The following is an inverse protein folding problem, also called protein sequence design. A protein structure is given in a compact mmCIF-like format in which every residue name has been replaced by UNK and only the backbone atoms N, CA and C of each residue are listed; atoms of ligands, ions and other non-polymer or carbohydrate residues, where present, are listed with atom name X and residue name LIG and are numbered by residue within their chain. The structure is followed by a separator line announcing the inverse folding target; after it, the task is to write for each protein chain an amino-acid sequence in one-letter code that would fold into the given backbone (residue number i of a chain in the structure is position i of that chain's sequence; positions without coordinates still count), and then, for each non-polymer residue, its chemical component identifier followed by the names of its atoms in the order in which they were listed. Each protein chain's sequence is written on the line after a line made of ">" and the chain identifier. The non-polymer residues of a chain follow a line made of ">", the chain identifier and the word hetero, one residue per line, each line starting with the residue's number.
data_IF_814463917503
#
_entry.id   IF_814463917503
#
_cell.length_a   1.000
_cell.length_b   1.000
_cell.length_c   1.000
_cell.angle_alpha   90.00
_cell.angle_beta   90.00
_cell.angle_gamma   90.00
#
_symmetry.space_group_name_H-M   'P 1'
#
loop_
_entity.id
_entity.type
_entity.pdbx_description
1 polymer ?
#
# COMPACT_ATOMS: atom_id res chain seq x y z
N UNK A 1 -30.23 40.34 36.64
CA UNK A 1 -29.45 40.26 34.89
C UNK A 1 -28.14 40.41 34.85
N UNK A 2 -27.19 40.85 35.85
CA UNK A 2 -26.02 40.62 36.43
C UNK A 2 -25.65 39.32 36.95
N UNK A 3 -26.38 38.66 38.07
CA UNK A 3 -26.23 37.08 38.36
C UNK A 3 -26.52 35.97 37.83
N UNK A 4 -27.40 36.53 36.54
CA UNK A 4 -27.55 35.12 35.69
C UNK A 4 -26.45 35.67 34.76
N UNK A 5 -26.27 36.61 34.06
CA UNK A 5 -25.23 36.90 33.35
C UNK A 5 -23.54 35.98 33.72
N UNK A 6 -23.33 36.07 35.33
CA UNK A 6 -22.71 35.18 35.36
C UNK A 6 -22.32 34.32 35.81
N UNK A 7 -23.55 33.40 36.09
CA UNK A 7 -24.14 31.91 36.12
C UNK A 7 -23.64 31.15 34.34
N UNK A 8 -24.08 31.94 33.37
CA UNK A 8 -24.05 31.94 32.25
C UNK A 8 -22.41 31.66 31.37
N UNK A 9 -21.46 32.88 32.04
CA UNK A 9 -20.13 32.90 31.85
C UNK A 9 -19.24 31.16 32.82
N UNK A 10 -19.99 30.90 33.93
CA UNK A 10 -19.44 29.99 34.80
C UNK A 10 -19.63 28.52 33.87
N UNK A 11 -21.15 28.32 33.28
CA UNK A 11 -21.23 27.28 32.40
C UNK A 11 -20.27 27.32 31.09
N UNK A 12 -20.63 28.03 30.33
CA UNK A 12 -19.63 28.49 29.15
C UNK A 12 -18.00 28.16 29.49
N UNK A 13 -17.29 28.62 30.94
CA UNK A 13 -16.21 28.09 31.54
C UNK A 13 -15.89 26.92 31.60
N UNK A 14 -16.89 26.38 32.12
CA UNK A 14 -16.65 24.72 32.88
C UNK A 14 -16.56 24.16 31.30
N UNK A 15 -17.55 24.50 30.67
CA UNK A 15 -17.28 23.98 28.83
C UNK A 15 -16.62 23.79 27.89
N UNK A 16 -15.73 24.87 27.92
CA UNK A 16 -14.52 25.63 27.78
C UNK A 16 -13.16 24.53 28.50
N UNK A 17 -13.24 24.03 29.88
CA UNK A 17 -12.17 23.56 30.22
C UNK A 17 -12.54 21.68 30.54
N UNK A 18 -13.63 21.25 30.13
CA UNK A 18 -13.73 20.14 29.93
C UNK A 18 -13.68 20.05 28.40
N UNK A 19 -13.78 20.96 27.29
CA UNK A 19 -13.22 20.43 26.07
C UNK A 19 -11.90 20.53 25.95
N UNK A 20 -11.52 21.55 26.78
CA UNK A 20 -9.77 21.35 27.01
C UNK A 20 -8.84 20.65 27.71
N UNK A 21 -9.36 19.48 28.80
CA UNK A 21 -9.37 18.34 29.23
C UNK A 21 -9.40 17.39 28.07
N UNK A 22 -10.37 17.17 27.21
CA UNK A 22 -10.82 16.31 26.30
C UNK A 22 -10.00 15.97 25.47
N UNK A 23 -9.20 17.85 24.52
CA UNK A 23 -8.32 17.50 24.23
C UNK A 23 -7.02 17.97 24.43
N UNK A 24 -6.41 17.97 25.86
CA UNK A 24 -5.26 17.56 26.50
C UNK A 24 -5.19 15.93 26.36
N UNK A 25 -5.89 15.10 26.68
CA UNK A 25 -6.37 13.73 26.63
C UNK A 25 -5.82 13.26 25.41
N UNK A 26 -6.42 13.76 24.75
CA UNK A 26 -6.30 13.36 23.00
C UNK A 26 -4.99 13.32 22.46
N UNK A 27 -4.47 14.74 23.02
CA UNK A 27 -2.98 15.04 22.75
C UNK A 27 -1.83 14.44 23.39
N UNK A 28 -2.10 13.42 24.51
CA UNK A 28 -1.46 12.80 25.34
C UNK A 28 -1.22 11.61 24.79
N UNK A 29 -2.45 11.22 24.40
CA UNK A 29 -2.31 9.56 23.70
C UNK A 29 -1.92 9.40 22.69
N UNK A 30 -2.35 10.37 21.63
CA UNK A 30 -1.44 10.66 20.08
C UNK A 30 0.22 10.67 20.40
N UNK A 31 0.75 11.58 21.58
CA UNK A 31 2.28 11.54 21.63
C UNK A 31 2.30 10.53 22.36
N UNK A 32 1.84 9.53 23.14
CA UNK A 32 2.29 8.27 23.39
C UNK A 32 2.45 7.29 22.15
N UNK A 33 1.36 7.53 21.45
CA UNK A 33 1.19 6.33 20.26
C UNK A 33 2.41 6.77 19.39
N UNK A 34 2.90 8.29 19.05
CA UNK A 34 4.02 8.98 18.40
C UNK A 34 5.32 7.95 19.07
N UNK A 35 5.42 8.38 20.63
CA UNK A 35 6.58 7.53 21.60
C UNK A 35 6.78 6.42 20.98
N UNK A 36 5.86 5.34 20.89
CA UNK A 36 5.42 3.78 20.61
C UNK A 36 6.30 3.86 19.56
N UNK A 37 5.91 4.44 18.43
CA UNK A 37 5.93 4.18 17.36
C UNK A 37 7.51 4.40 16.68
N UNK A 38 7.48 5.69 17.24
CA UNK A 38 9.25 5.75 17.37
C UNK A 38 10.40 4.89 17.54
N UNK A 39 9.75 4.70 19.06
CA UNK A 39 10.74 3.38 19.85
C UNK A 39 10.77 2.11 18.25
N UNK A 40 9.89 1.92 18.18
CA UNK A 40 9.29 0.47 17.30
C UNK A 40 10.55 0.66 15.87
N UNK A 41 10.09 1.89 15.24
CA UNK A 41 11.56 2.65 14.03
C UNK A 41 12.58 2.09 14.71
N UNK A 42 13.32 2.92 15.70
CA UNK A 42 14.33 2.80 16.29
C UNK A 42 14.87 1.37 16.24
N UNK A 43 13.80 0.65 16.65
CA UNK A 43 14.25 -1.27 17.03
C UNK A 43 14.85 -1.86 15.54
N UNK A 44 13.97 -1.52 14.52
CA UNK A 44 13.48 -1.85 13.18
C UNK A 44 14.83 -1.30 12.20
N UNK A 45 15.60 0.16 12.80
CA UNK A 45 16.43 0.65 12.05
C UNK A 45 17.77 -0.91 12.17
N UNK A 46 17.75 -0.61 14.09
CA UNK A 46 18.89 -1.33 14.40
C UNK A 46 18.71 -2.91 13.75
N UNK A 47 17.53 -3.27 13.74
CA UNK A 47 17.62 -4.63 13.32
C UNK A 47 18.23 -4.52 11.17
N UNK A 48 17.54 -3.83 10.91
CA UNK A 48 18.33 -3.29 9.48
C UNK A 48 19.39 -3.38 9.47
N UNK A 49 20.13 -2.65 10.49
CA UNK A 49 21.51 -2.41 9.99
C UNK A 49 22.27 -3.83 10.53
N UNK A 50 21.56 -4.44 11.78
CA UNK A 50 22.13 -5.75 12.22
C UNK A 50 22.35 -6.64 10.30
N UNK A 51 21.16 -7.26 10.30
CA UNK A 51 20.72 -7.29 8.67
C UNK A 51 21.87 -7.30 7.73
N UNK A 52 22.27 -5.91 7.39
CA UNK A 52 23.21 -5.24 6.49
C UNK A 52 24.52 -5.76 7.14
N UNK A 53 24.90 -5.62 8.08
CA UNK A 53 26.03 -6.64 8.43
C UNK A 53 26.39 -8.37 8.10
N UNK A 54 25.23 -8.53 8.46
CA UNK A 54 25.07 -10.19 8.08
C UNK A 54 25.40 -10.23 6.93
N UNK A 55 24.54 -9.48 5.69
CA UNK A 55 24.53 -9.59 4.79
C UNK A 55 26.24 -9.76 4.07
N UNK A 56 26.84 -8.58 4.40
CA UNK A 56 28.32 -8.01 3.79
C UNK A 56 28.92 -9.22 4.73
N UNK A 57 28.63 -9.73 5.76
CA UNK A 57 29.44 -11.10 6.67
C UNK A 57 29.38 -12.48 5.25
N UNK A 58 28.47 -12.73 5.20
CA UNK A 58 28.06 -13.52 4.18
C UNK A 58 28.75 -13.56 3.01
N UNK A 59 28.32 -12.14 1.85
CA UNK A 59 29.49 -11.65 0.97
C UNK A 59 30.46 -12.28 0.82
N UNK A 60 31.44 -11.66 2.04
CA UNK A 60 32.76 -11.92 2.52
C UNK A 60 33.36 -13.25 2.39
N UNK A 61 32.54 -14.14 3.11
CA UNK A 61 32.30 -15.74 3.56
C UNK A 61 31.86 -16.21 1.54
N UNK A 62 30.71 -15.92 1.30
CA UNK A 62 30.68 -16.59 -0.22
C UNK A 62 32.55 -15.97 -1.03
N UNK A 63 32.91 -15.06 -1.37
CA UNK A 63 33.85 -14.57 -1.92
C UNK A 63 35.21 -15.55 -1.57
N UNK A 64 35.37 -15.75 -0.15
CA UNK A 64 36.43 -16.59 -0.07
C UNK A 64 35.95 -18.14 0.07
N UNK A 65 34.66 -18.48 0.23
CA UNK A 65 34.48 -19.97 -0.81
C UNK A 65 34.41 -19.85 -2.40
N UNK A 66 34.04 -18.87 -2.98
CA UNK A 66 34.41 -19.12 -4.32
C UNK A 66 35.74 -19.09 -4.58
N UNK A 67 36.86 -18.25 -4.43
CA UNK A 67 38.20 -17.88 -4.25
C UNK A 67 38.50 -19.72 -3.96
N UNK A 68 38.16 -20.16 -3.01
CA UNK A 68 38.95 -21.56 -2.69
C UNK A 68 38.40 -22.66 -3.82
N UNK A 69 37.28 -22.64 -3.68
CA UNK A 69 36.73 -23.53 -4.59
C UNK A 69 37.35 -23.12 -5.98
N UNK A 70 37.62 -21.83 -6.40
CA UNK A 70 38.18 -21.68 -7.95
C UNK A 70 39.73 -22.23 -8.27
N UNK A 71 40.52 -22.30 -6.83
CA UNK A 71 42.14 -22.62 -6.66
C UNK A 71 42.23 -24.71 -6.82
N UNK A 72 41.07 -24.60 -6.23
CA UNK A 72 40.71 -26.43 -6.26
C UNK A 72 40.43 -27.02 -7.49
N UNK A 73 39.84 -25.87 -8.40
CA UNK A 73 39.39 -26.43 -10.10
C UNK A 73 40.31 -26.24 -10.60
N UNK A 74 41.45 -25.40 -10.32
CA UNK A 74 42.59 -25.36 -11.31
C UNK A 74 43.30 -26.50 -11.01
N UNK A 75 43.31 -27.70 -9.98
CA UNK A 75 43.80 -28.77 -9.89
C UNK A 75 43.21 -30.04 -9.81
N UNK A 76 41.57 -30.17 -10.64
CA UNK A 76 41.08 -30.96 -10.94
C UNK A 76 41.66 -31.23 -12.74
N UNK A 77 42.31 -32.75 -12.58
CA UNK A 77 42.41 -33.30 -13.78
C UNK A 77 41.42 -33.65 -14.78
N UNK A 78 41.31 -33.09 -16.23
CA UNK A 78 40.30 -33.01 -16.86
C UNK A 78 39.79 -34.25 -16.86
N UNK A 79 37.89 -34.36 -16.60
CA UNK A 79 36.55 -34.81 -16.84
C UNK A 79 36.72 -36.22 -17.71
N UNK A 80 37.81 -35.84 -18.99
CA UNK A 80 37.51 -36.52 -20.24
C UNK A 80 37.99 -37.77 -19.67
N UNK A 81 38.58 -38.22 -18.80
CA UNK A 81 39.58 -39.54 -18.71
C UNK A 81 38.15 -40.57 -17.43
N UNK A 82 37.22 -39.93 -17.32
CA UNK A 82 36.40 -40.62 -15.82
C UNK A 82 35.21 -41.78 -16.97
N UNK A 83 34.54 -41.15 -18.37
CA UNK A 83 33.90 -41.66 -19.09
C UNK A 83 34.68 -42.29 -20.13
N UNK A 84 35.54 -42.81 -20.33
CA UNK A 84 35.94 -43.75 -21.69
C UNK A 84 35.62 -45.37 -21.30
N UNK A 85 34.65 -45.29 -22.33
CA UNK A 85 33.79 -47.00 -22.72
C UNK A 85 34.71 -47.83 -22.47
N UNK A 86 34.75 -49.49 -21.76
CA UNK A 86 35.59 -50.44 -21.27
C UNK A 86 36.21 -50.75 -22.69
N UNK A 87 35.67 -50.65 -24.13
CA UNK A 87 36.17 -50.99 -24.95
C UNK A 87 37.57 -49.84 -25.88
N UNK A 88 37.06 -48.66 -25.27
CA UNK A 88 38.44 -47.28 -25.88
C UNK A 88 39.45 -47.50 -24.49
N UNK A 89 39.12 -48.21 -23.64
CA UNK A 89 40.15 -48.23 -22.60
C UNK A 89 40.96 -49.50 -22.63
N UNK A 90 40.24 -50.55 -23.26
CA UNK A 90 40.91 -51.65 -23.80
C UNK A 90 41.74 -51.77 -24.70
N UNK A 91 41.51 -51.09 -25.77
CA UNK A 91 42.26 -50.30 -27.29
C UNK A 91 43.09 -49.56 -26.40
N UNK A 92 43.27 -48.39 -25.64
CA UNK A 92 44.57 -47.86 -24.96
C UNK A 92 45.47 -48.84 -24.41
N UNK A 93 44.85 -50.03 -23.78
CA UNK A 93 45.62 -50.90 -23.11
C UNK A 93 46.06 -51.34 -23.74
N UNK A 94 46.11 -51.89 -25.11
CA UNK A 94 46.55 -52.97 -26.26
C UNK A 94 47.46 -51.90 -26.82
N UNK A 95 46.91 -50.80 -27.39
CA UNK A 95 48.21 -50.11 -27.81
C UNK A 95 49.53 -49.61 -26.80
N UNK A 96 49.34 -49.81 -25.86
CA UNK A 96 50.39 -49.36 -24.36
C UNK A 96 51.18 -50.63 -24.88
N UNK A 97 50.55 -52.02 -24.53
CA UNK A 97 51.28 -53.51 -24.68
C UNK A 97 51.87 -53.17 -25.91
N UNK A 98 51.80 -53.00 -27.21
CA UNK A 98 52.38 -52.97 -28.13
C UNK A 98 53.55 -51.94 -28.02
N UNK A 99 53.27 -50.67 -27.42
CA UNK A 99 54.41 -49.79 -26.98
C UNK A 99 55.38 -50.66 -26.53
N UNK A 100 54.86 -51.30 -25.47
CA UNK A 100 55.72 -51.88 -24.05
C UNK A 100 56.59 -52.82 -25.25
N UNK A 101 56.11 -54.03 -25.82
CA UNK A 101 56.55 -54.61 -26.14
C UNK A 101 57.60 -54.39 -27.70
N UNK A 102 56.78 -52.92 -28.38
CA UNK A 102 58.07 -52.12 -28.86
C UNK A 102 59.49 -51.83 -28.42
N UNK A 103 59.29 -50.90 -26.99
CA UNK A 103 60.14 -51.09 -26.45
C UNK A 103 61.07 -52.35 -25.50
N UNK A 104 60.62 -52.98 -25.74
CA UNK A 104 61.17 -54.38 -24.92
C UNK A 104 61.84 -54.90 -25.94
N UNK A 105 61.23 -54.96 -27.47
CA UNK A 105 62.25 -55.29 -28.76
C UNK A 105 63.27 -54.11 -28.97
N UNK A 106 63.70 -53.12 -28.21
CA UNK A 106 64.69 -51.95 -28.05
C UNK A 106 65.55 -52.27 -27.30
N UNK A 107 65.22 -52.88 -26.20
CA UNK A 107 66.31 -53.55 -25.18
C UNK A 107 66.96 -55.13 -25.45
N UNK A 108 68.16 -54.88 -25.65
CA UNK A 108 69.07 -56.40 -25.66
C UNK A 108 68.46 -57.07 -24.38
N UNK A 109 68.32 -58.80 -24.60
CA UNK A 109 67.58 -59.48 -24.06
C UNK A 109 68.17 -59.40 -22.70
N UNK A 110 66.81 -59.29 -21.50
CA UNK A 110 67.52 -59.86 -20.04
C UNK A 110 66.52 -60.60 -19.38
N UNK A 111 66.49 -61.83 -19.19
CA UNK A 111 65.49 -62.42 -18.59
C UNK A 111 64.79 -63.45 -18.93
N UNK A 112 65.09 -64.21 -19.84
CA UNK A 112 64.27 -65.58 -19.95
C UNK A 112 63.58 -66.17 -18.87
N UNK A 113 62.26 -65.97 -19.35
CA UNK A 113 61.16 -66.41 -18.44
C UNK A 113 61.02 -67.79 -18.37
N UNK A 114 61.87 -68.76 -18.92
CA UNK A 114 61.31 -70.54 -19.41
C UNK A 114 62.02 -70.77 -18.77
N UNK A 115 62.88 -70.71 -17.54
CA UNK A 115 63.83 -71.16 -16.57
C UNK A 115 63.04 -71.55 -15.59
N UNK A 116 61.74 -71.27 -14.82
CA UNK A 116 60.96 -71.74 -13.92
C UNK A 116 60.40 -73.04 -13.35
N UNK A 117 60.13 -73.73 -15.30
CA UNK A 117 59.59 -75.13 -14.95
C UNK A 117 60.26 -76.49 -15.16
N UNK A 118 61.69 -76.34 -15.01
CA UNK A 118 62.09 -77.33 -15.06
C UNK A 118 62.88 -77.43 -13.53
N UNK A 119 62.22 -78.69 -12.83
CA UNK A 119 62.38 -78.83 -11.60
C UNK A 119 62.75 -80.63 -12.12
N UNK A 120 64.20 -80.37 -12.55
CA UNK A 120 65.02 -81.94 -12.50
C UNK A 120 65.02 -82.34 -11.53
N UNK A 121 64.12 -83.57 -10.85
CA UNK A 121 64.42 -84.44 -10.02
C UNK A 121 65.92 -85.16 -9.93
N UNK A 122 66.97 -85.22 -9.09
CA UNK A 122 67.84 -86.09 -9.23
C UNK A 122 67.48 -87.26 -8.43
N UNK A 123 67.25 -88.52 -9.11
CA UNK A 123 67.35 -89.39 -8.50
C UNK A 123 68.23 -89.99 -7.66
N UNK A 124 68.33 -89.63 -6.25
CA UNK A 124 69.55 -91.05 -5.60
C UNK A 124 71.20 -90.46 -5.90
N UNK A 125 71.22 -90.11 -4.42
CA UNK A 125 72.90 -90.85 -3.74
C UNK A 125 73.31 -89.64 -3.12
N UNK A 126 73.23 -90.39 -1.60
CA UNK A 126 74.20 -89.53 -0.27
C UNK A 126 74.02 -88.36 0.17
N UNK A 127 74.03 -88.06 1.83
CA UNK A 127 73.39 -87.49 2.20
C UNK A 127 74.66 -86.34 2.79
N UNK A 128 74.47 -85.03 2.42
CA UNK A 128 75.01 -83.80 3.35
C UNK A 128 76.00 -82.71 2.05
N UNK A 129 74.99 -82.34 1.70
CA UNK A 129 74.77 -80.70 1.44
C UNK A 129 73.99 -80.29 1.18
N UNK A 130 73.49 -80.60 -0.04
CA UNK A 130 72.03 -80.35 -1.08
C UNK A 130 70.68 -79.51 0.10
N UNK A 131 70.60 -80.49 0.86
CA UNK A 131 69.61 -80.46 1.68
C UNK A 131 69.53 -79.16 2.47
N UNK A 132 70.01 -78.76 2.86
CA UNK A 132 70.68 -77.43 3.79
C UNK A 132 70.14 -75.83 2.99
N UNK A 133 70.97 -76.15 1.65
CA UNK A 133 70.53 -74.88 0.96
C UNK A 133 69.30 -74.61 0.43
N UNK A 134 68.17 -76.36 0.09
CA UNK A 134 67.17 -76.16 -0.24
C UNK A 134 66.33 -75.98 1.47
N UNK A 135 67.01 -76.50 2.62
CA UNK A 135 66.05 -76.43 3.90
C UNK A 135 66.35 -74.16 4.10
N UNK A 136 67.27 -73.90 3.83
CA UNK A 136 67.67 -72.60 4.18
C UNK A 136 67.07 -71.72 2.88
N UNK A 137 66.84 -72.16 1.60
CA UNK A 137 66.07 -71.43 1.07
C UNK A 137 64.23 -71.21 1.24
N UNK A 138 63.69 -72.46 1.60
CA UNK A 138 62.06 -72.18 2.16
C UNK A 138 62.29 -71.92 3.47
N UNK A 139 63.10 -71.91 4.25
CA UNK A 139 63.38 -70.75 5.48
C UNK A 139 63.66 -69.22 5.24
N UNK A 140 63.97 -68.98 4.33
CA UNK A 140 64.23 -67.56 3.21
C UNK A 140 62.53 -67.17 3.18
N UNK A 141 61.66 -67.58 2.38
CA UNK A 141 60.99 -68.17 1.47
C UNK A 141 59.54 -67.62 2.61
N UNK A 142 59.97 -68.41 3.56
CA UNK A 142 58.76 -68.53 4.70
C UNK A 142 59.45 -67.27 5.63
N UNK A 143 60.18 -66.71 5.71
CA UNK A 143 60.68 -65.07 6.45
C UNK A 143 60.00 -64.09 5.54
N UNK A 144 60.07 -64.09 3.75
CA UNK A 144 59.63 -63.04 3.44
C UNK A 144 58.45 -63.21 3.52
N UNK A 145 57.52 -64.61 3.06
CA UNK A 145 55.97 -64.23 3.41
C UNK A 145 55.54 -63.96 4.75
N UNK A 146 56.12 -64.18 6.20
CA UNK A 146 55.85 -63.09 7.19
C UNK A 146 55.27 -61.57 6.96
N UNK A 147 57.09 -61.17 6.54
CA UNK A 147 57.02 -59.89 6.40
C UNK A 147 55.91 -59.44 5.67
N UNK A 148 55.78 -60.17 4.68
CA UNK A 148 54.20 -59.75 3.48
C UNK A 148 53.36 -59.85 3.95
N UNK A 149 53.16 -60.35 4.93
CA UNK A 149 51.68 -61.10 5.82
C UNK A 149 51.53 -60.08 6.74
N UNK A 150 53.14 -59.50 7.78
CA UNK A 150 52.43 -58.42 8.67
C UNK A 150 52.76 -56.77 7.90
N UNK A 151 53.45 -56.88 6.73
CA UNK A 151 52.96 -55.54 5.48
C UNK A 151 51.31 -55.68 5.42
N UNK A 152 51.01 -57.03 5.26
CA UNK A 152 49.28 -56.70 4.60
C UNK A 152 48.56 -56.64 5.74
N UNK A 153 48.65 -56.84 6.91
CA UNK A 153 48.21 -57.23 7.89
C UNK A 153 47.86 -55.42 8.85
N UNK A 154 49.23 -54.79 9.04
CA UNK A 154 49.64 -53.46 8.89
C UNK A 154 48.62 -52.52 7.88
N UNK A 155 48.90 -52.71 6.89
CA UNK A 155 48.14 -52.18 5.42
C UNK A 155 46.42 -52.11 5.63
N UNK A 156 45.71 -53.51 5.83
CA UNK A 156 44.73 -53.69 6.34
C UNK A 156 44.23 -53.25 7.77
N UNK A 157 45.01 -53.10 8.45
CA UNK A 157 44.62 -52.38 10.02
C UNK A 157 44.46 -50.88 9.54
N UNK A 158 45.00 -50.43 8.98
CA UNK A 158 45.54 -48.62 8.58
C UNK A 158 43.77 -48.46 7.51
N UNK A 159 43.57 -49.20 6.82
CA UNK A 159 42.65 -49.16 6.27
C UNK A 159 41.17 -49.06 7.02
N UNK A 160 41.18 -50.14 7.86
CA UNK A 160 40.16 -50.44 8.60
C UNK A 160 40.18 -49.17 9.86
N UNK A 161 40.83 -48.91 10.24
CA UNK A 161 41.10 -47.52 11.16
C UNK A 161 40.70 -46.35 10.21
N UNK A 162 41.05 -45.80 9.19
CA UNK A 162 40.93 -44.72 7.91
C UNK A 162 39.23 -44.75 7.80
N UNK A 163 38.74 -46.10 7.63
CA UNK A 163 37.38 -46.42 7.20
C UNK A 163 36.60 -46.42 8.31
N UNK A 164 36.74 -46.67 9.79
CA UNK A 164 35.68 -45.99 10.80
C UNK A 164 35.77 -44.79 11.07
N UNK A 165 37.06 -43.92 11.12
CA UNK A 165 37.52 -42.82 11.23
C UNK A 165 36.12 -41.93 10.26
N UNK A 166 36.22 -42.08 9.07
CA UNK A 166 35.18 -41.72 7.91
C UNK A 166 34.05 -41.93 7.95
N UNK A 167 33.19 -43.21 8.84
CA UNK A 167 32.10 -43.41 8.49
C UNK A 167 31.90 -42.84 10.09
N UNK A 168 32.54 -42.56 11.17
CA UNK A 168 32.09 -41.79 12.40
C UNK A 168 32.09 -39.77 12.18
N UNK A 169 32.87 -39.65 10.72
CA UNK A 169 32.33 -38.46 10.64
C UNK A 169 31.09 -38.39 9.66
N UNK A 170 30.71 -38.87 9.12
CA UNK A 170 29.64 -39.08 7.97
C UNK A 170 28.57 -39.37 9.23
N UNK A 171 28.45 -40.18 10.16
CA UNK A 171 27.74 -40.27 11.19
C UNK A 171 27.39 -39.30 11.46
N UNK A 172 28.40 -38.05 12.39
CA UNK A 172 27.64 -36.93 12.96
C UNK A 172 27.56 -35.63 12.03
N UNK A 173 28.06 -35.70 10.83
CA UNK A 173 27.42 -34.95 9.39
C UNK A 173 26.10 -35.43 9.45
N UNK A 174 25.68 -36.72 9.32
CA UNK A 174 24.15 -37.05 8.95
C UNK A 174 23.23 -36.50 10.40
N UNK A 175 23.67 -36.97 11.46
CA UNK A 175 22.78 -36.50 12.88
C UNK A 175 22.76 -34.77 13.01
N UNK A 176 23.98 -33.94 12.62
CA UNK A 176 24.06 -32.51 12.70
C UNK A 176 22.74 -32.27 10.98
N UNK A 177 22.67 -33.33 10.27
CA UNK A 177 21.87 -32.77 8.84
C UNK A 177 20.15 -33.05 9.88
N UNK A 178 20.07 -34.02 10.45
CA UNK A 178 18.89 -34.12 11.06
C UNK A 178 18.25 -33.39 12.01
N UNK A 179 19.70 -33.04 12.58
CA UNK A 179 18.60 -32.04 14.09
C UNK A 179 18.25 -30.54 13.54
N UNK A 180 19.23 -30.15 12.05
CA UNK A 180 18.83 -29.02 11.30
C UNK A 180 17.51 -29.27 11.03
N UNK A 181 16.94 -30.05 10.44
CA UNK A 181 15.66 -30.30 9.72
C UNK A 181 15.12 -30.92 10.65
N UNK A 182 14.93 -31.22 11.59
CA UNK A 182 14.15 -31.00 12.59
C UNK A 182 13.91 -29.34 13.67
N UNK A 183 14.84 -28.56 13.98
CA UNK A 183 14.85 -27.24 13.97
C UNK A 183 13.77 -26.74 12.53
N UNK A 184 13.98 -26.65 11.51
CA UNK A 184 13.57 -26.14 10.43
C UNK A 184 12.33 -26.47 10.38
N UNK A 185 11.54 -27.68 10.26
CA UNK A 185 10.99 -28.00 10.76
C UNK A 185 9.67 -27.51 11.96
N UNK A 186 9.96 -27.10 13.61
CA UNK A 186 9.95 -26.87 14.06
C UNK A 186 9.74 -25.51 13.87
N UNK A 187 10.44 -24.68 13.24
CA UNK A 187 10.51 -23.06 13.15
C UNK A 187 9.25 -22.89 12.33
N UNK A 188 9.06 -24.00 11.04
CA UNK A 188 7.70 -23.59 10.29
C UNK A 188 6.51 -23.82 11.20
N UNK A 189 6.43 -25.13 11.65
CA UNK A 189 5.16 -25.09 12.73
C UNK A 189 4.75 -24.10 13.35
N UNK A 190 6.19 -22.95 13.93
CA UNK A 190 5.62 -21.66 14.58
C UNK A 190 5.36 -21.12 13.50
N UNK A 191 5.76 -20.40 13.13
CA UNK A 191 5.79 -20.00 11.92
C UNK A 191 4.42 -20.20 11.52
N UNK A 192 3.98 -21.31 10.96
CA UNK A 192 2.60 -21.41 10.76
C UNK A 192 1.34 -21.31 11.77
N UNK A 193 1.53 -21.65 12.72
CA UNK A 193 0.48 -21.37 13.72
C UNK A 193 0.80 -19.88 14.17
N UNK A 194 1.96 -18.98 14.36
CA UNK A 194 2.11 -17.45 14.47
C UNK A 194 1.19 -16.85 12.71
N UNK A 195 1.01 -17.72 11.80
CA UNK A 195 0.42 -16.66 10.95
C UNK A 195 -1.18 -17.14 10.86
N UNK A 196 -1.48 -17.93 11.39
CA UNK A 196 -2.54 -19.10 11.50
C UNK A 196 -3.28 -17.98 12.73
N UNK A 197 -2.77 -17.85 13.64
CA UNK A 197 -2.81 -16.59 14.71
C UNK A 197 -3.23 -15.41 14.27
N UNK A 198 -2.77 -14.95 13.44
CA UNK A 198 -2.44 -13.44 12.88
C UNK A 198 -3.65 -13.11 12.07
N UNK A 199 -4.28 -14.00 11.07
CA UNK A 199 -4.99 -14.16 10.92
C UNK A 199 -6.48 -14.85 11.18
N UNK A 200 -6.28 -14.77 11.74
CA UNK A 200 -7.52 -15.16 13.23
C UNK A 200 -7.99 -13.99 13.67
N UNK A 201 -6.69 -12.79 14.10
CA UNK A 201 -7.04 -11.69 15.13
C UNK A 201 -7.50 -10.73 13.35
N UNK A 202 -6.86 -10.79 12.83
CA UNK A 202 -7.26 -9.85 11.52
C UNK A 202 -8.75 -9.99 11.33
N UNK A 203 -9.16 -11.11 11.15
CA UNK A 203 -10.44 -11.24 10.64
C UNK A 203 -11.57 -11.09 12.07
N UNK A 204 -11.33 -11.65 13.36
CA UNK A 204 -11.92 -10.56 14.01
C UNK A 204 -12.04 -9.23 14.06
N UNK A 205 -11.05 -8.58 14.05
CA UNK A 205 -10.88 -7.21 13.62
C UNK A 205 -11.87 -6.59 12.47
N UNK A 206 -11.98 -7.25 11.46
CA UNK A 206 -12.80 -6.95 10.17
C UNK A 206 -13.91 -7.24 10.65
N UNK A 207 -14.66 -8.42 11.52
CA UNK A 207 -15.69 -8.46 11.44
C UNK A 207 -16.13 -7.26 12.95
N UNK A 208 -15.81 -6.83 13.66
CA UNK A 208 -15.74 -6.07 14.20
C UNK A 208 -16.27 -4.69 13.62
N UNK A 209 -14.72 -3.98 12.80
CA UNK A 209 -15.07 -2.94 12.00
C UNK A 209 -16.37 -2.76 11.38
N UNK A 210 -16.66 -3.91 10.69
CA UNK A 210 -18.25 -4.44 9.78
C UNK A 210 -19.12 -3.94 10.69
N UNK A 211 -19.04 -4.84 12.25
CA UNK A 211 -20.21 -4.34 12.90
C UNK A 211 -20.94 -3.09 13.48
N UNK A 212 -19.33 -2.57 14.06
CA UNK A 212 -19.10 -0.99 14.22
C UNK A 212 -19.93 -0.11 12.99
N UNK A 213 -19.77 -0.17 11.61
CA UNK A 213 -20.31 0.01 10.59
C UNK A 213 -21.38 0.05 10.33
N UNK A 214 -22.19 -1.26 10.44
CA UNK A 214 -23.68 -1.31 10.39
C UNK A 214 -24.28 -0.69 11.20
N UNK A 215 -23.74 -0.37 12.88
CA UNK A 215 -24.57 -0.15 13.97
C UNK A 215 -24.07 1.65 12.98
N UNK A 216 -23.27 1.88 13.00
CA UNK A 216 -23.62 3.72 12.40
C UNK A 216 -24.10 3.60 11.68
N UNK A 217 -24.29 3.13 10.30
CA UNK A 217 -24.96 3.37 9.74
C UNK A 217 -26.52 3.48 9.83
N UNK A 218 -27.15 2.38 11.01
CA UNK A 218 -28.53 2.24 11.32
C UNK A 218 -28.80 3.87 12.39
N UNK A 219 -27.66 3.74 13.02
CA UNK A 219 -27.89 5.29 14.21
C UNK A 219 -28.15 6.24 13.26
N UNK A 220 -27.21 6.47 12.12
CA UNK A 220 -26.90 8.24 11.28
C UNK A 220 -28.55 7.40 10.22
N UNK A 221 -29.36 6.57 9.82
CA UNK A 221 -30.46 6.57 9.42
C UNK A 221 -31.58 6.83 10.28
N UNK A 222 -31.43 6.47 11.59
CA UNK A 222 -32.39 6.69 12.62
C UNK A 222 -32.68 8.00 12.91
N UNK A 223 -31.10 8.60 13.16
CA UNK A 223 -31.24 10.29 13.40
C UNK A 223 -31.30 11.12 11.88
N UNK A 224 -31.60 10.54 10.47
CA UNK A 224 -32.11 11.25 9.63
C UNK A 224 -33.85 11.25 9.62
N UNK A 225 -34.46 9.93 9.79
CA UNK A 225 -35.55 9.94 9.74
C UNK A 225 -36.53 10.60 10.85
N UNK A 226 -35.94 10.88 12.46
CA UNK A 226 -36.15 11.23 13.51
C UNK A 226 -35.72 13.11 13.35
N UNK A 227 -34.86 13.67 12.17
CA UNK A 227 -34.72 15.03 11.74
C UNK A 227 -35.88 15.25 10.87
N UNK A 228 -36.39 14.16 9.33
CA UNK A 228 -37.39 14.45 8.87
C UNK A 228 -38.67 14.97 9.48
N UNK A 229 -38.58 13.69 10.50
CA UNK A 229 -39.93 14.09 11.14
C UNK A 229 -40.23 15.11 11.48
N UNK A 230 -39.05 15.53 12.25
CA UNK A 230 -38.89 17.22 13.38
C UNK A 230 -38.88 18.39 12.23
N UNK A 231 -38.76 17.87 10.76
CA UNK A 231 -39.25 18.88 10.25
C UNK A 231 -40.11 19.12 9.62
N UNK A 232 -41.12 18.03 9.22
CA UNK A 232 -42.24 18.05 8.73
C UNK A 232 -43.02 18.40 10.13
N UNK A 233 -42.79 18.22 11.11
CA UNK A 233 -43.61 18.54 12.46
C UNK A 233 -44.14 20.42 12.36
N UNK A 234 -42.68 20.66 12.39
CA UNK A 234 -42.83 22.26 12.37
C UNK A 234 -43.23 22.63 10.95
N UNK A 235 -43.34 21.95 10.04
CA UNK A 235 -43.74 22.33 8.66
C UNK A 235 -45.32 22.52 9.49
N UNK A 236 -45.86 21.08 9.39
CA UNK A 236 -47.49 21.40 9.82
C UNK A 236 -47.58 22.47 11.11
N UNK A 237 -47.07 22.43 12.20
CA UNK A 237 -47.32 23.46 13.13
C UNK A 237 -47.32 25.13 12.20
N UNK A 238 -46.42 25.31 11.18
CA UNK A 238 -46.77 26.98 10.91
C UNK A 238 -47.67 26.66 9.70
N UNK A 239 -48.32 25.62 8.99
CA UNK A 239 -49.34 25.43 8.16
C UNK A 239 -50.29 25.69 8.81
N UNK A 240 -50.87 25.22 9.80
CA UNK A 240 -51.65 25.55 10.99
C UNK A 240 -51.90 27.04 11.24
N UNK A 241 -50.85 27.36 11.91
CA UNK A 241 -50.51 29.04 12.33
C UNK A 241 -50.84 30.07 11.10
N UNK A 242 -50.49 29.81 10.07
CA UNK A 242 -51.39 30.24 9.01
C UNK A 242 -53.11 29.81 8.65
N UNK A 243 -53.12 28.93 8.78
CA UNK A 243 -54.84 28.72 8.89
C UNK A 243 -55.36 29.45 9.64
N UNK A 244 -55.04 29.79 10.87
CA UNK A 244 -55.17 30.42 11.96
C UNK A 244 -55.29 31.74 11.75
N UNK A 245 -53.97 32.34 11.23
CA UNK A 245 -54.31 33.37 10.71
C UNK A 245 -55.35 34.07 10.22
N UNK A 246 -55.31 33.29 8.58
CA UNK A 246 -56.47 33.61 7.64
C UNK A 246 -58.08 33.81 8.20
N UNK A 247 -57.88 32.78 9.14
CA UNK A 247 -59.37 33.08 10.08
C UNK A 247 -59.85 34.27 10.50
N UNK A 248 -58.78 34.35 10.92
CA UNK A 248 -58.89 35.68 12.12
C UNK A 248 -59.01 36.94 11.28
N UNK A 249 -58.08 37.21 10.01
CA UNK A 249 -58.39 38.24 9.23
C UNK A 249 -59.61 37.91 8.23
N UNK A 250 -60.05 36.82 7.39
CA UNK A 250 -61.23 36.43 7.46
C UNK A 250 -62.60 37.10 8.28
N UNK A 251 -62.47 36.90 9.77
CA UNK A 251 -63.23 37.21 9.99
C UNK A 251 -63.21 38.75 11.00
N UNK A 252 -62.34 39.59 10.85
CA UNK A 252 -61.79 41.00 11.16
C UNK A 252 -62.97 41.43 9.57
N UNK A 253 -62.07 40.75 8.80
CA UNK A 253 -63.13 41.60 6.87
C UNK A 253 -64.86 41.15 7.47
N UNK A 254 -65.00 40.28 7.88
CA UNK A 254 -66.64 40.00 7.47
C UNK A 254 -67.27 41.03 8.94
N UNK A 255 -66.73 41.42 9.96
CA UNK A 255 -66.43 41.97 11.01
C UNK A 255 -66.84 43.93 10.21
N UNK A 256 -66.11 44.23 9.59
CA UNK A 256 -66.13 45.30 9.03
C UNK A 256 -66.79 45.42 7.75
N UNK A 257 -67.07 44.13 7.24
CA UNK A 257 -68.33 44.33 5.98
C UNK A 257 -69.66 44.73 6.99
N UNK A 258 -70.14 43.78 7.74
CA UNK A 258 -70.54 44.67 8.97
C UNK A 258 -71.22 45.77 9.23
N UNK A 259 -69.68 46.47 9.50
CA UNK A 259 -69.60 47.87 9.91
C UNK A 259 -69.84 48.54 8.98
N UNK A 260 -69.81 48.31 7.95
CA UNK A 260 -70.22 48.69 6.30
C UNK A 260 -71.60 48.95 6.25
N UNK A 261 -71.96 47.97 6.38
CA UNK A 261 -73.16 47.61 6.01
C UNK A 261 -74.57 48.56 7.22
N UNK A 262 -73.83 48.57 8.35
CA UNK A 262 -74.35 49.44 9.54
C UNK A 262 -74.01 50.76 8.65
N UNK A 263 -73.23 51.47 8.66
CA UNK A 263 -72.83 52.47 8.17
C UNK A 263 -73.55 52.78 6.79
N UNK A 264 -73.76 52.05 6.08
CA UNK A 264 -74.94 52.14 4.93
C UNK A 264 -76.37 52.35 5.23
N UNK A 265 -76.38 51.48 5.98
CA UNK A 265 -78.18 51.44 6.32
C UNK A 265 -78.79 52.99 7.44
N UNK A 266 -77.51 53.73 7.89
CA UNK A 266 -77.21 54.83 9.21
C UNK A 266 -77.24 55.83 8.18
N UNK A 267 -76.72 55.85 6.88
CA UNK A 267 -76.20 56.80 5.87
C UNK A 267 -77.34 56.82 4.94
N UNK A 268 -78.33 55.51 4.83
CA UNK A 268 -79.44 55.57 3.91
C UNK A 268 -80.73 55.98 4.37
N UNK A 269 -80.62 57.15 5.71
CA UNK A 269 -81.69 57.59 6.19
C UNK A 269 -81.95 58.56 5.93
N UNK A 270 -80.55 59.53 5.61
CA UNK A 270 -80.62 60.47 5.62
C UNK A 270 -79.53 61.02 4.52
N UNK A 271 -80.35 61.11 3.28
CA UNK A 271 -79.75 62.42 2.45
C UNK A 271 -78.65 61.10 0.98
N UNK A 272 -79.62 60.89 0.48
CA UNK A 272 -80.22 61.18 -1.17
C UNK A 272 -80.28 59.88 -2.31
N UNK A 273 -81.81 60.39 -2.32
CA UNK A 273 -82.32 59.71 -3.41
C UNK A 273 -81.83 60.15 -4.10
N UNK A 274 -81.53 59.03 -5.40
CA UNK A 274 -80.91 59.78 -6.66
C UNK A 274 -81.89 60.20 -7.11
N UNK A 275 -82.17 61.45 -7.94
CA UNK A 275 -82.95 62.20 -8.47
C UNK A 275 -82.32 61.74 -10.11
N UNK A 276 -83.03 60.55 -10.71
CA UNK A 276 -82.82 60.65 -11.85
C UNK A 276 -83.64 61.50 -12.74
N UNK A 277 -82.95 61.82 -13.57
CA UNK A 277 -83.50 62.49 -14.96
C UNK A 277 -83.99 64.03 -14.87
N UNK A 278 -82.94 64.66 -15.42
CA UNK A 278 -83.63 65.79 -16.32
C UNK A 278 -82.42 66.34 -17.61
N UNK A 279 -83.28 66.39 -18.61
CA UNK A 279 -82.46 66.34 -20.20
C UNK A 279 -82.11 68.63 -19.59
N UNK A 280 -80.80 68.32 -20.48
CA UNK A 280 -80.51 69.84 -20.61
C UNK A 280 -81.73 70.42 -21.77
N UNK A 281 -81.73 71.88 -22.15
CA UNK A 281 -80.40 72.80 -22.11
C UNK A 281 -80.99 74.26 -21.42
N UNK A 282 -79.18 74.99 -21.37
CA UNK A 282 -79.15 76.57 -21.52
C UNK A 282 -79.48 77.67 -20.54
N UNK A 283 -78.89 77.98 -20.15
CA UNK A 283 -78.40 79.82 -20.21
C UNK A 283 -78.19 80.09 -19.03
N UNK A 284 -76.45 81.19 -18.69
CA UNK A 284 -75.89 81.83 -18.83
C UNK A 284 -76.37 82.35 -16.80
N UNK A 285 -74.78 82.79 -16.72
CA UNK A 285 -74.77 83.45 -15.02
C UNK A 285 -74.29 82.89 -13.92
N UNK A 286 -73.26 84.08 -13.75
CA UNK A 286 -72.34 83.95 -12.24
C UNK A 286 -73.14 84.61 -11.12
N UNK A 287 -73.14 84.15 -10.21
CA UNK A 287 -73.05 84.89 -8.84
C UNK A 287 -73.22 84.28 -7.23
N UNK A 288 -72.52 84.73 -6.81
CA UNK A 288 -72.27 84.65 -4.87
C UNK A 288 -72.05 83.73 -3.85
N UNK A 289 -71.27 84.05 -3.42
CA UNK A 289 -70.62 83.83 -1.96
C UNK A 289 -72.37 83.77 -0.91
N UNK A 290 -71.80 82.57 0.21
CA UNK A 290 -71.49 82.94 1.64
C UNK A 290 -70.87 81.95 1.82
N UNK A 291 -70.36 81.84 3.20
CA UNK A 291 -69.71 80.54 3.70
C UNK A 291 -70.48 80.63 5.34
N UNK A 292 -70.03 79.66 5.86
CA UNK A 292 -70.56 79.49 7.29
C UNK A 292 -70.76 78.34 7.78
N UNK A 293 -69.48 77.73 8.24
CA UNK A 293 -69.58 76.64 9.65
C UNK A 293 -70.67 75.63 10.06
N UNK A 294 -70.19 74.68 10.16
CA UNK A 294 -69.70 73.20 11.11
C UNK A 294 -69.06 72.19 10.79
N UNK A 295 -67.93 72.38 11.60
CA UNK A 295 -67.01 71.26 11.50
C UNK A 295 -65.91 71.26 12.62
N UNK A 296 -66.30 71.61 13.77
CA UNK A 296 -65.30 72.01 14.82
C UNK A 296 -65.63 71.17 15.72
N UNK A 297 -67.02 70.49 16.15
CA UNK A 297 -67.24 68.84 16.85
C UNK A 297 -66.58 67.52 16.42
N UNK A 298 -66.12 67.33 14.98
CA UNK A 298 -65.46 66.27 14.84
C UNK A 298 -64.16 65.66 15.45
N UNK A 299 -63.34 67.20 15.47
CA UNK A 299 -61.89 67.28 15.59
C UNK A 299 -61.86 66.36 17.47
N UNK A 300 -62.23 66.86 18.47
CA UNK A 300 -62.23 65.84 19.81
C UNK A 300 -62.16 64.65 19.99
N UNK A 301 -63.13 64.01 19.01
CA UNK A 301 -63.33 62.42 19.22
C UNK A 301 -62.14 61.69 17.89
N UNK A 302 -61.93 62.33 16.76
CA UNK A 302 -60.60 62.18 16.22
C UNK A 302 -59.14 61.93 16.87
N UNK A 303 -59.35 62.77 18.15
CA UNK A 303 -57.78 62.91 18.69
C UNK A 303 -57.95 61.83 19.91
N UNK A 304 -59.30 61.53 20.52
CA UNK A 304 -59.46 60.50 21.17
C UNK A 304 -59.14 59.17 20.72
N UNK A 305 -59.85 58.91 19.83
CA UNK A 305 -59.58 57.12 18.83
C UNK A 305 -57.71 57.55 18.27
N UNK A 306 -56.97 58.67 18.13
CA UNK A 306 -55.69 58.57 17.89
C UNK A 306 -55.19 58.63 19.20
N UNK A 307 -55.25 58.74 20.54
CA UNK A 307 -54.97 58.50 21.89
C UNK A 307 -54.88 57.01 22.15
N UNK A 308 -56.18 56.56 21.71
CA UNK A 308 -55.97 55.08 21.94
C UNK A 308 -55.59 54.02 21.41
N UNK A 309 -55.01 54.90 20.48
CA UNK A 309 -54.20 53.68 19.47
C UNK A 309 -52.80 53.88 19.35
N UNK A 310 -52.57 55.37 19.65
CA UNK A 310 -51.37 55.61 19.82
C UNK A 310 -50.15 54.54 20.94
N UNK A 311 -50.56 53.75 21.78
CA UNK A 311 -50.12 52.65 23.16
C UNK A 311 -49.81 51.28 21.97
N UNK A 312 -50.64 50.99 21.14
CA UNK A 312 -50.44 50.35 20.24
C UNK A 312 -49.80 50.14 18.62
N UNK A 313 -49.92 51.32 18.47
CA UNK A 313 -48.66 51.81 17.30
C UNK A 313 -47.15 51.56 18.02
N UNK A 314 -46.96 51.88 19.24
CA UNK A 314 -45.86 51.74 20.08
C UNK A 314 -45.01 50.78 20.27
N UNK A 315 -46.26 49.91 20.59
CA UNK A 315 -45.92 48.29 21.28
C UNK A 315 -45.35 47.73 19.62
N UNK A 316 -46.27 48.27 18.63
CA UNK A 316 -46.32 47.41 17.43
C UNK A 316 -44.64 47.92 16.49
N UNK A 317 -44.32 49.18 16.68
CA UNK A 317 -43.05 50.00 16.30
C UNK A 317 -41.97 49.15 16.95
N UNK A 318 -42.08 48.64 18.31
CA UNK A 318 -41.31 47.82 19.38
C UNK A 318 -40.71 46.33 18.84
N UNK A 319 -41.82 45.94 18.29
CA UNK A 319 -41.86 44.34 18.03
C UNK A 319 -41.27 44.22 16.57
N UNK A 320 -41.54 45.28 15.91
CA UNK A 320 -40.86 45.55 14.61
C UNK A 320 -39.58 45.64 14.62
N UNK A 321 -38.97 46.65 15.38
CA UNK A 321 -37.75 46.74 15.98
C UNK A 321 -37.33 45.73 16.50
N UNK A 322 -37.69 44.81 17.55
CA UNK A 322 -37.39 43.37 17.95
C UNK A 322 -37.02 42.74 17.00
N UNK A 323 -37.76 42.20 15.61
CA UNK A 323 -37.85 41.28 14.58
C UNK A 323 -36.70 41.94 13.38
N UNK A 324 -36.16 42.89 13.14
CA UNK A 324 -35.52 44.03 12.04
C UNK A 324 -33.70 43.41 13.50
N UNK A 325 -33.71 43.49 14.65
CA UNK A 325 -32.29 43.17 15.24
C UNK A 325 -32.79 41.55 15.22
N UNK A 326 -33.34 40.91 15.40
CA UNK A 326 -33.36 39.07 14.65
C UNK A 326 -33.07 38.79 13.39
N UNK A 327 -33.56 39.56 12.90
CA UNK A 327 -33.15 39.45 11.25
C UNK A 327 -31.53 39.90 11.03
N UNK A 328 -31.41 40.54 11.82
CA UNK A 328 -29.92 41.28 11.58
C UNK A 328 -28.92 40.51 12.10
N UNK A 329 -29.40 39.81 13.20
CA UNK A 329 -28.93 39.05 13.71
C UNK A 329 -28.33 37.43 13.12
N UNK A 330 -29.61 37.14 12.97
CA UNK A 330 -29.73 35.36 11.40
C UNK A 330 -28.62 36.34 10.61
N UNK A 331 -28.66 37.16 9.74
CA UNK A 331 -28.04 37.49 8.79
C UNK A 331 -26.98 37.20 8.96
N UNK A 332 -26.33 37.73 10.23
CA UNK A 332 -24.62 37.60 10.25
C UNK A 332 -24.17 36.71 10.43
N UNK A 333 -25.13 35.43 11.17
CA UNK A 333 -24.77 34.06 11.31
C UNK A 333 -25.04 32.93 10.12
N UNK A 334 -25.76 33.43 9.02
CA UNK A 334 -26.11 33.48 8.06
C UNK A 334 -24.90 33.05 7.42
N UNK A 335 -24.11 34.35 7.41
CA UNK A 335 -22.99 34.86 6.41
C UNK A 335 -21.84 34.14 6.88
N UNK A 336 -21.86 34.24 8.46
CA UNK A 336 -20.44 33.59 9.33
C UNK A 336 -20.61 32.02 8.60
N UNK A 337 -21.74 31.05 8.80
CA UNK A 337 -22.28 29.80 8.60
C UNK A 337 -21.68 29.41 6.64
N UNK A 338 -22.07 30.49 5.82
CA UNK A 338 -21.74 30.75 4.56
C UNK A 338 -19.82 30.65 4.32
N UNK A 339 -19.32 31.09 5.11
CA UNK A 339 -18.06 31.87 5.10
C UNK A 339 -17.16 30.17 5.09
N UNK A 340 -17.95 29.96 6.53
CA UNK A 340 -17.16 28.68 6.93
C UNK A 340 -17.43 27.27 6.00
N UNK A 341 -18.61 26.95 5.48
CA UNK A 341 -18.90 26.15 4.44
C UNK A 341 -17.72 26.85 3.33
N UNK A 342 -17.47 27.81 2.77
CA UNK A 342 -16.92 28.18 1.59
C UNK A 342 -14.86 27.67 2.17
N UNK A 343 -14.72 28.48 3.02
CA UNK A 343 -13.56 27.49 3.71
C UNK A 343 -13.25 26.27 4.01
N UNK A 344 -14.67 25.87 4.16
CA UNK A 344 -14.65 24.00 4.27
C UNK A 344 -14.48 23.30 2.86
N UNK A 345 -15.40 23.81 1.97
CA UNK A 345 -15.15 23.68 0.86
C UNK A 345 -13.51 23.33 0.15
N UNK A 346 -13.24 24.85 0.01
CA UNK A 346 -11.59 25.34 -0.69
C UNK A 346 -10.71 24.32 0.16
N UNK A 347 -11.04 23.52 1.60
CA UNK A 347 -9.62 22.88 2.46
C UNK A 347 -10.19 21.63 1.55
N UNK A 348 -11.48 21.35 1.49
CA UNK A 348 -11.45 19.52 0.88
C UNK A 348 -11.17 19.42 -0.37
N UNK A 349 -11.39 21.02 -1.44
CA UNK A 349 -10.17 20.69 -2.83
C UNK A 349 -9.00 20.56 -2.83
N UNK A 350 -8.57 21.07 -1.69
CA UNK A 350 -6.63 20.84 -1.49
C UNK A 350 -6.27 19.60 -0.90
N UNK A 351 -7.43 19.22 0.18
CA UNK A 351 -6.85 17.64 0.52
C UNK A 351 -7.18 16.29 -0.63
N UNK A 352 -8.26 17.12 -1.78
CA UNK A 352 -8.64 16.16 -3.00
C UNK A 352 -7.15 16.50 -3.67
N UNK A 353 -6.60 17.44 -3.81
CA UNK A 353 -5.70 17.64 -5.11
C UNK A 353 -4.59 16.78 -4.38
N UNK A 354 -4.09 16.66 -2.97
CA UNK A 354 -3.16 16.46 -2.02
C UNK A 354 -3.32 14.80 -2.50
N UNK A 355 -4.57 14.47 -2.34
CA UNK A 355 -4.72 12.87 -2.21
C UNK A 355 -4.21 12.17 -3.80
N UNK A 356 -4.99 13.04 -4.86
CA UNK A 356 -4.73 12.64 -6.00
C UNK A 356 -2.97 13.01 -6.75
N UNK A 357 -2.61 13.83 -6.09
CA UNK A 357 -1.14 13.18 -6.68
C UNK A 357 -0.17 12.97 -5.62
N UNK A 358 -0.77 12.03 -4.45
CA UNK A 358 -0.28 11.19 -3.55
C UNK A 358 -0.26 9.74 -4.32
N UNK A 359 -1.74 9.50 -5.16
CA UNK A 359 -2.13 8.33 -5.78
C UNK A 359 -1.46 8.20 -6.81
N UNK A 360 -1.26 9.38 -7.53
CA UNK A 360 -0.74 9.50 -8.63
C UNK A 360 1.39 8.89 -8.69
N UNK A 361 1.70 10.00 -7.70
CA UNK A 361 3.25 9.25 -7.15
C UNK A 361 3.39 7.38 -6.39
N UNK A 362 2.23 7.31 -5.95
CA UNK A 362 2.33 5.72 -5.35
C UNK A 362 2.11 4.93 -6.97
N UNK A 363 1.27 5.30 -8.09
CA UNK A 363 0.74 4.71 -8.89
C UNK A 363 2.15 4.56 -10.03
N UNK A 364 2.69 5.86 -9.80
CA UNK A 364 3.87 6.13 -10.87
C UNK A 364 5.25 4.40 -9.79
N UNK A 365 5.60 4.61 -8.72
CA UNK A 365 6.33 4.20 -7.67
C UNK A 365 5.87 2.37 -8.01
N UNK A 366 4.90 2.49 -8.29
CA UNK A 366 4.56 0.56 -8.24
C UNK A 366 4.69 0.12 -9.84
N UNK A 367 4.38 1.11 -10.57
CA UNK A 367 4.86 0.95 -12.24
C UNK A 367 6.23 0.95 -12.32
N UNK A 368 7.24 1.44 -11.36
CA UNK A 368 8.71 1.69 -11.27
C UNK A 368 9.23 0.07 -11.10
N UNK A 369 8.54 0.09 -9.78
CA UNK A 369 8.49 -1.42 -9.08
C UNK A 369 8.31 -2.86 -10.08
N UNK A 370 7.46 -2.69 -11.22
CA UNK A 370 6.96 -3.48 -11.78
C UNK A 370 7.72 -3.70 -13.08
N UNK A 371 8.06 -2.64 -13.53
CA UNK A 371 9.51 -2.50 -14.42
C UNK A 371 11.08 -2.94 -14.10
N UNK A 372 11.10 -2.69 -13.27
CA UNK A 372 12.34 -3.07 -12.00
C UNK A 372 12.78 -4.60 -11.34
N UNK A 373 11.32 -5.14 -11.44
CA UNK A 373 11.27 -6.59 -11.21
C UNK A 373 10.97 -7.54 -12.48
N UNK A 374 10.69 -6.83 -13.97
CA UNK A 374 10.39 -7.70 -15.10
C UNK A 374 11.99 -7.25 -15.24
N UNK A 375 12.74 -6.59 -15.81
CA UNK A 375 14.30 -6.84 -16.02
C UNK A 375 15.10 -7.62 -15.10
N UNK A 376 14.85 -7.70 -13.85
CA UNK A 376 15.84 -8.67 -12.99
C UNK A 376 15.66 -10.39 -13.55
N UNK A 377 14.80 -10.31 -14.51
CA UNK A 377 14.45 -11.49 -15.12
C UNK A 377 15.19 -11.69 -16.81
N UNK A 378 15.75 -10.34 -17.38
CA UNK A 378 15.98 -10.31 -18.52
C UNK A 378 17.23 -10.66 -19.20
N UNK A 379 17.60 -11.67 -20.45
CA UNK A 379 18.72 -11.80 -20.52
C UNK A 379 19.82 -11.42 -21.53
N UNK A 380 20.52 -10.79 -20.49
CA UNK A 380 21.55 -9.82 -20.93
C UNK A 380 21.86 -9.82 -21.84
N UNK A 381 22.51 -11.43 -22.37
CA UNK A 381 23.28 -11.64 -23.45
C UNK A 381 22.19 -11.43 -24.69
N UNK A 382 21.37 -11.66 -25.01
CA UNK A 382 20.34 -11.45 -25.67
C UNK A 382 20.48 -9.78 -26.05
N UNK A 383 19.70 -8.88 -24.72
CA UNK A 383 19.92 -7.40 -24.89
C UNK A 383 21.22 -7.11 -25.52
N UNK A 384 22.28 -7.58 -25.38
CA UNK A 384 23.85 -7.20 -25.54
C UNK A 384 23.76 -7.31 -27.36
N UNK A 385 22.87 -9.26 -27.91
CA UNK A 385 23.04 -9.04 -29.02
C UNK A 385 22.15 -8.26 -30.09
N UNK A 386 21.13 -8.09 -29.78
CA UNK A 386 20.27 -6.95 -30.49
C UNK A 386 21.09 -5.31 -30.15
N UNK A 387 21.42 -4.76 -29.39
CA UNK A 387 22.03 -3.94 -29.00
C UNK A 387 23.59 -3.55 -30.01
N UNK A 388 23.89 -4.68 -30.22
CA UNK A 388 25.13 -4.75 -31.38
C UNK A 388 24.26 -5.32 -32.75
N UNK A 389 23.05 -5.54 -32.96
CA UNK A 389 22.76 -5.31 -33.95
C UNK A 389 22.02 -3.84 -34.07
N UNK A 390 21.83 -3.01 -33.33
CA UNK A 390 21.21 -2.04 -33.56
C UNK A 390 22.75 -0.69 -33.73
N UNK A 391 23.45 -0.90 -33.37
CA UNK A 391 24.50 -0.44 -33.95
C UNK A 391 25.29 -0.70 -34.83
N UNK A 392 25.64 -1.95 -35.54
CA UNK A 392 25.79 -2.54 -36.60
C UNK A 392 25.16 -2.35 -37.51
N UNK A 393 23.53 -2.57 -37.74
CA UNK A 393 23.18 -2.46 -38.83
C UNK A 393 22.79 -0.88 -39.59
N UNK A 394 23.04 -1.06 -41.05
CA UNK A 394 23.24 -0.21 -42.00
C UNK A 394 21.71 -0.08 -41.99
N UNK A 395 20.95 -0.07 -41.90
CA UNK A 395 19.33 -0.04 -42.49
C UNK A 395 18.24 0.73 -41.64
N UNK A 396 17.80 1.41 -41.99
CA UNK A 396 16.72 2.62 -40.82
C UNK A 396 15.83 1.59 -40.52
N UNK A 397 15.33 0.81 -41.47
CA UNK A 397 13.96 -0.27 -40.92
C UNK A 397 14.72 -1.26 -39.55
N UNK A 398 15.50 -2.05 -40.21
CA UNK A 398 15.98 -2.77 -39.42
C UNK A 398 16.33 -2.07 -37.67
N UNK A 399 17.00 -0.96 -38.53
CA UNK A 399 17.35 -0.41 -36.30
C UNK A 399 15.95 -0.10 -36.05
N UNK A 400 14.84 0.38 -36.62
CA UNK A 400 13.49 0.78 -35.94
C UNK A 400 13.10 -0.23 -35.24
N UNK A 401 13.11 -1.51 -35.76
CA UNK A 401 13.11 -2.80 -35.63
C UNK A 401 14.06 -3.21 -34.36
N UNK A 402 15.13 -3.09 -34.37
CA UNK A 402 15.73 -3.58 -33.04
C UNK A 402 15.43 -2.62 -31.93
N UNK A 403 15.47 -1.37 -32.08
CA UNK A 403 15.11 0.02 -31.04
C UNK A 403 13.61 -0.76 -30.59
N UNK A 404 12.56 -1.28 -31.10
CA UNK A 404 11.41 -1.24 -30.94
C UNK A 404 11.64 -2.81 -30.11
N UNK A 405 12.69 -4.01 -30.27
CA UNK A 405 12.87 -4.62 -29.41
C UNK A 405 13.29 -4.18 -27.76
N UNK A 406 14.55 -3.77 -27.95
CA UNK A 406 14.86 -2.65 -27.02
C UNK A 406 14.29 -2.45 -26.02
N UNK A 407 13.23 -1.66 -26.38
CA UNK A 407 11.72 -0.80 -25.80
C UNK A 407 11.09 -1.69 -24.92
N UNK A 408 11.21 -2.79 -25.65
CA UNK A 408 10.10 -3.50 -24.87
C UNK A 408 10.90 -4.69 -23.96
N UNK A 409 11.95 -5.16 -24.35
CA UNK A 409 12.71 -5.73 -23.46
C UNK A 409 13.24 -4.96 -21.86
N UNK A 410 13.39 -4.06 -22.22
CA UNK A 410 13.90 -2.88 -21.08
C UNK A 410 12.60 -2.10 -20.26
N UNK A 411 11.54 -2.54 -20.62
CA UNK A 411 10.33 -1.73 -20.68
C UNK A 411 9.91 -0.64 -20.13
N UNK A 412 10.03 0.28 -21.62
CA UNK A 412 10.45 1.88 -21.26
C UNK A 412 9.12 2.25 -21.27
N UNK A 413 8.75 3.57 -20.25
CA UNK A 413 7.81 4.09 -19.92
C UNK A 413 7.23 4.37 -21.39
N UNK A 414 5.98 4.51 -21.73
CA UNK A 414 5.10 5.24 -22.58
C UNK A 414 5.75 7.05 -22.93
N UNK A 415 5.95 7.71 -21.82
CA UNK A 415 6.94 8.74 -22.04
C UNK A 415 8.03 8.62 -22.32
N UNK A 416 8.91 7.56 -22.50
CA UNK A 416 10.26 7.88 -22.72
C UNK A 416 10.01 6.79 -23.81
N UNK A 417 8.90 6.61 -24.40
CA UNK A 417 9.01 5.87 -25.73
C UNK A 417 8.12 7.06 -26.94
N UNK A 418 8.03 7.91 -25.89
CA UNK A 418 7.63 8.90 -26.60
C UNK A 418 8.45 10.40 -27.08
N UNK A 419 9.46 9.85 -25.93
CA UNK A 419 10.37 11.16 -26.17
C UNK A 419 11.52 10.31 -27.30
N UNK A 420 12.07 8.71 -27.62
CA UNK A 420 12.32 8.28 -28.07
C UNK A 420 11.97 8.73 -29.60
N UNK A 421 10.63 8.31 -29.77
CA UNK A 421 10.13 8.86 -31.07
C UNK A 421 10.22 10.18 -31.37
N UNK A 422 9.82 11.36 -31.02
CA UNK A 422 10.40 13.02 -31.00
C UNK A 422 11.70 12.46 -31.23
N UNK A 423 12.81 12.29 -30.77
CA UNK A 423 13.98 12.26 -31.17
C UNK A 423 14.34 11.62 -32.43
N UNK A 424 14.14 10.54 -32.74
CA UNK A 424 14.22 10.21 -33.94
C UNK A 424 13.32 10.69 -35.36
N UNK A 425 12.13 10.92 -34.99
CA UNK A 425 11.65 11.89 -36.25
C UNK A 425 13.01 13.41 -36.15
N UNK A 426 13.19 13.89 -35.86
CA UNK A 426 13.83 15.14 -35.68
C UNK A 426 15.49 15.17 -35.47
N UNK A 427 16.19 14.11 -35.65
CA UNK A 427 17.57 13.65 -36.43
C UNK A 427 17.99 12.36 -36.55
N UNK A 428 18.54 12.27 -37.61
CA UNK A 428 19.27 11.21 -38.00
C UNK A 428 20.15 11.02 -36.77
N UNK A 429 20.17 9.97 -35.56
CA UNK A 429 20.51 9.70 -34.72
C UNK A 429 22.26 9.42 -34.86
N UNK A 430 22.58 9.41 -35.93
CA UNK A 430 24.19 9.58 -36.51
C UNK A 430 23.77 10.61 -37.44
N UNK A 431 24.39 11.92 -37.18
CA UNK A 431 25.00 12.53 -37.74
C UNK A 431 25.99 12.01 -39.14
N UNK A 432 25.78 11.89 -39.91
CA UNK A 432 26.90 11.01 -41.25
C UNK A 432 27.83 11.89 -40.96
N UNK A 433 28.56 11.35 -40.67
CA UNK A 433 30.11 11.43 -40.46
C UNK A 433 30.57 11.79 -42.26
N UNK A 434 30.86 12.77 -42.68
CA UNK A 434 31.50 13.25 -43.99
C UNK A 434 32.98 12.94 -43.46
N UNK A 435 33.19 11.42 -44.34
CA UNK A 435 34.36 11.38 -44.99
C UNK A 435 34.85 11.65 -46.02
#
# INVERSE_FOLDING_TARGET
>A
QAAQAEEQLRQQAQLEERRVASLEAQISDVSELLGTYEKAKQKDQLAIQKLKERIAQLDLENKTLAIAASSRAAVAVPAEEANLDVNVLKDKMEKLKRLLQAAAGKAQPALDVEKLCELELPVGTEPGDGEKATALYYQQELKQLKEEFERYKMRAQVVLKNKSAKDGSLAKELEEAQEQLADLKEKYIVLRLSSEEMEKQHQQELEAKKQEMSQLQQTHRQELERCQLDYRERALKLEEEMHKQRDRALAVLAEKDQELEQLRSVTLPCGLQGSKNHLSPRTDGPGSNSPGSDSAESLPQALHLAAATEPTFFLYAEQLARKEVEIGALRKTKHRLETEVHQLQEKVLVEEEKHREEVAALQNEIQKNFRDKSREGANLEYLKNIVYRFLTLPDSLGRQQTLTAILTILHFSPEEKQSIAKQSAYGSWWLSGKR
#
